data_IF_335174144557
#
_entry.id   IF_335174144557
#
_cell.length_a   1.000
_cell.length_b   1.000
_cell.length_c   1.000
_cell.angle_alpha   90.00
_cell.angle_beta   90.00
_cell.angle_gamma   90.00
#
_symmetry.space_group_name_H-M   'P 1'
#
loop_
_entity.id
_entity.type
_entity.pdbx_description
1 polymer ?
#
# COMPACT_ATOMS: atom_id res chain seq x y z
N UNK A 1 11.08 -15.48 -14.03
CA UNK A 1 11.78 -15.04 -13.16
C UNK A 1 11.68 -15.23 -11.65
N UNK A 2 12.39 -15.48 -10.92
CA UNK A 2 11.64 -15.19 -9.25
C UNK A 2 12.15 -13.57 -9.20
N UNK A 3 10.42 -13.42 -8.52
CA UNK A 3 11.09 -12.09 -7.91
C UNK A 3 11.93 -11.55 -7.59
N UNK A 4 12.62 -12.21 -6.24
CA UNK A 4 14.21 -11.95 -5.77
C UNK A 4 15.45 -11.64 -6.77
N UNK A 5 15.46 -11.73 -7.71
CA UNK A 5 16.19 -11.96 -8.95
C UNK A 5 16.04 -11.10 -9.56
N UNK A 6 14.95 -10.04 -9.27
CA UNK A 6 14.19 -8.85 -10.53
C UNK A 6 15.58 -7.76 -9.92
N UNK A 7 16.01 -7.11 -11.30
CA UNK A 7 16.97 -5.94 -10.53
C UNK A 7 16.29 -4.61 -11.43
N UNK A 8 16.30 -3.46 -10.29
CA UNK A 8 15.65 -2.30 -10.66
C UNK A 8 16.76 -1.70 -12.34
N UNK A 9 15.65 -0.98 -12.90
CA UNK A 9 16.51 0.13 -14.37
C UNK A 9 16.29 1.34 -13.61
N UNK A 10 17.43 1.81 -13.72
CA UNK A 10 18.27 2.92 -13.39
C UNK A 10 18.42 3.91 -14.73
N UNK A 11 18.26 3.42 -15.58
CA UNK A 11 18.08 4.22 -16.73
C UNK A 11 17.34 5.37 -17.41
N UNK A 12 16.27 4.93 -16.04
CA UNK A 12 15.14 5.97 -15.99
C UNK A 12 14.93 6.38 -15.05
N UNK A 13 14.73 7.69 -14.78
CA UNK A 13 14.03 8.16 -13.61
C UNK A 13 12.62 8.05 -12.74
N UNK A 14 12.36 6.53 -12.73
CA UNK A 14 11.36 6.17 -12.22
C UNK A 14 11.07 6.45 -10.72
N UNK A 15 12.10 6.85 -9.98
CA UNK A 15 12.10 7.24 -8.52
C UNK A 15 11.81 8.78 -8.25
N UNK A 16 12.38 9.52 -8.72
CA UNK A 16 11.50 11.19 -9.39
C UNK A 16 10.59 10.61 -10.03
N UNK A 17 10.23 10.20 -11.01
CA UNK A 17 8.67 10.29 -11.50
C UNK A 17 7.81 9.59 -10.16
N UNK A 18 7.97 8.96 -9.43
CA UNK A 18 7.21 8.16 -8.42
C UNK A 18 6.89 8.92 -7.55
N UNK A 19 7.79 9.68 -6.78
CA UNK A 19 8.13 10.28 -5.73
C UNK A 19 6.97 12.16 -5.82
N UNK A 20 7.09 12.22 -7.22
CA UNK A 20 6.75 13.73 -7.75
C UNK A 20 4.73 13.00 -7.90
N UNK A 21 4.84 11.77 -8.30
CA UNK A 21 3.33 11.89 -8.33
C UNK A 21 2.56 11.51 -7.24
N UNK A 22 3.18 10.94 -6.22
CA UNK A 22 2.74 10.55 -4.42
C UNK A 22 2.69 12.15 -3.91
N UNK A 23 3.66 12.78 -3.84
CA UNK A 23 3.49 14.20 -3.64
C UNK A 23 2.52 15.13 -4.25
N UNK A 24 2.15 14.96 -5.75
CA UNK A 24 1.08 15.36 -6.15
C UNK A 24 -0.15 15.20 -5.97
N UNK A 25 -0.47 13.52 -5.61
CA UNK A 25 -2.16 12.66 -4.97
C UNK A 25 -2.33 13.56 -3.83
N UNK A 26 -0.70 13.40 -2.77
CA UNK A 26 -1.38 13.63 -1.53
C UNK A 26 -1.04 14.71 -0.26
N UNK A 27 -0.08 15.71 -0.96
CA UNK A 27 0.05 16.72 -0.31
C UNK A 27 -0.61 17.84 0.52
N UNK A 28 -1.91 17.78 -0.02
CA UNK A 28 -2.72 18.82 0.97
C UNK A 28 -3.81 17.67 1.58
N UNK A 29 -3.35 16.10 1.66
CA UNK A 29 -4.38 15.65 3.05
C UNK A 29 -4.07 15.73 4.32
N UNK A 30 -4.39 15.23 5.14
CA UNK A 30 -4.57 15.77 6.69
C UNK A 30 -3.22 15.56 7.31
N UNK A 31 -2.36 13.92 7.04
CA UNK A 31 -1.54 13.90 7.62
C UNK A 31 -0.24 13.75 6.86
N UNK A 32 -0.04 13.95 5.49
CA UNK A 32 0.90 13.80 4.23
C UNK A 32 2.33 14.29 4.93
N UNK A 33 2.49 15.27 5.73
CA UNK A 33 4.07 15.44 6.45
C UNK A 33 4.59 14.96 7.07
N UNK A 34 3.46 13.87 8.30
CA UNK A 34 3.65 13.10 9.03
C UNK A 34 3.68 11.94 8.65
N UNK A 35 3.33 11.72 7.25
CA UNK A 35 3.96 10.23 7.07
C UNK A 35 4.62 10.01 5.90
N UNK A 36 4.77 11.45 4.99
CA UNK A 36 5.54 11.08 3.70
C UNK A 36 7.07 10.83 3.67
N UNK A 37 7.95 11.35 5.10
CA UNK A 37 9.30 10.97 5.31
C UNK A 37 9.51 9.33 5.83
N UNK A 38 8.36 8.57 5.99
CA UNK A 38 8.57 7.33 5.98
C UNK A 38 8.60 6.24 4.37
N UNK A 39 8.19 7.13 3.00
CA UNK A 39 7.86 6.47 2.01
C UNK A 39 8.97 7.67 1.52
N UNK A 40 9.42 8.48 1.45
CA UNK A 40 10.75 9.06 0.69
C UNK A 40 11.53 8.10 0.06
N UNK A 41 12.34 7.48 1.82
CA UNK A 41 13.13 7.04 1.25
C UNK A 41 13.50 6.05 0.32
N UNK A 42 12.26 5.51 -0.30
CA UNK A 42 12.28 4.14 -1.14
C UNK A 42 12.23 4.89 -2.74
N UNK A 43 11.92 6.48 -2.57
CA UNK A 43 12.20 7.05 -3.90
C UNK A 43 13.61 8.06 -4.15
N UNK A 44 14.35 7.91 -2.96
CA UNK A 44 15.50 8.83 -3.16
C UNK A 44 17.04 7.40 -2.58
N UNK A 45 16.72 6.32 -2.32
CA UNK A 45 18.01 5.22 -2.79
C UNK A 45 17.71 4.07 -3.86
N UNK A 46 18.84 3.65 -4.45
CA UNK A 46 18.64 2.99 -5.42
C UNK A 46 19.01 1.32 -5.00
N UNK A 47 18.45 0.58 -3.91
CA UNK A 47 18.42 -0.79 -4.16
C UNK A 47 18.76 -1.63 -5.36
N UNK A 48 19.34 -2.54 -5.34
CA UNK A 48 19.85 -3.53 -6.68
C UNK A 48 18.48 -3.96 -6.74
N UNK A 49 17.76 -4.52 -6.02
CA UNK A 49 16.46 -5.73 -6.29
C UNK A 49 15.28 -5.22 -6.10
N UNK A 50 14.31 -6.03 -6.78
CA UNK A 50 13.12 -5.19 -6.38
C UNK A 50 12.15 -5.62 -5.50
N UNK A 51 12.18 -7.00 -4.95
CA UNK A 51 11.82 -7.66 -4.05
C UNK A 51 12.77 -6.66 -2.10
N UNK A 52 13.92 -5.90 -2.29
CA UNK A 52 14.21 -5.30 -1.32
C UNK A 52 13.54 -3.78 -1.22
N UNK A 53 13.18 -3.57 -2.05
CA UNK A 53 12.35 -2.32 -2.40
C UNK A 53 10.69 -2.70 -1.94
N UNK A 54 10.07 -3.51 -2.28
CA UNK A 54 9.00 -3.97 -1.86
C UNK A 54 8.43 -4.66 -0.39
N UNK A 55 9.77 -5.44 0.41
CA UNK A 55 9.82 -5.62 1.28
C UNK A 55 10.21 -4.24 2.29
N UNK A 56 10.71 -3.84 2.27
CA UNK A 56 10.97 -2.74 3.15
C UNK A 56 9.53 -1.37 2.76
N UNK A 57 9.12 -1.44 2.02
CA UNK A 57 7.95 -0.48 2.07
C UNK A 57 6.55 -1.34 2.10
N UNK A 58 6.54 -2.74 2.27
CA UNK A 58 5.71 -3.81 3.21
C UNK A 58 5.60 -3.70 4.74
N UNK A 59 7.27 -3.29 4.59
CA UNK A 59 7.22 -3.27 5.99
C UNK A 59 7.14 -2.07 7.38
N UNK A 60 7.03 -0.84 6.61
CA UNK A 60 6.05 0.63 6.90
C UNK A 60 4.86 0.42 6.62
N UNK A 61 3.95 -0.06 5.84
CA UNK A 61 3.04 0.10 5.88
C UNK A 61 2.31 -1.05 6.93
N UNK A 62 2.93 -2.46 7.10
CA UNK A 62 2.31 -3.67 8.07
C UNK A 62 2.98 -2.45 9.18
N UNK A 63 3.93 -2.02 9.75
CA UNK A 63 3.96 -1.01 11.13
C UNK A 63 3.05 -0.24 11.32
N UNK A 64 2.60 0.51 10.55
CA UNK A 64 1.44 1.51 10.21
C UNK A 64 -0.13 1.33 10.48
N UNK A 65 -0.17 0.02 10.18
CA UNK A 65 -1.09 -0.77 9.59
C UNK A 65 -1.27 -1.87 11.55
N UNK A 66 -0.24 -1.77 12.27
CA UNK A 66 -0.31 -2.39 13.27
C UNK A 66 0.12 -4.07 13.51
N UNK A 67 -0.20 -4.57 11.79
CA UNK A 67 -0.10 -6.04 11.83
C UNK A 67 1.51 -6.28 11.75
N UNK A 68 1.60 -7.74 12.23
CA UNK A 68 2.84 -8.58 11.71
C UNK A 68 3.55 -8.45 10.43
N UNK A 69 4.53 -8.40 10.02
CA UNK A 69 5.26 -8.73 8.49
C UNK A 69 4.83 -10.16 8.24
N UNK A 70 4.08 -10.60 7.67
CA UNK A 70 4.25 -12.23 7.07
C UNK A 70 6.06 -12.65 6.83
N UNK A 71 5.70 -13.71 7.08
CA UNK A 71 6.95 -14.62 7.03
C UNK A 71 7.07 -14.89 5.41
N UNK A 72 8.24 -15.02 4.94
CA UNK A 72 8.67 -15.76 3.39
C UNK A 72 8.16 -16.75 3.13
N UNK A 73 7.64 -17.26 2.04
CA UNK A 73 7.77 -18.76 2.21
C UNK A 73 8.93 -18.74 1.38
N UNK A 74 9.33 -20.34 2.07
CA UNK A 74 10.62 -20.73 0.99
C UNK A 74 10.09 -21.73 0.10
N UNK A 75 9.02 -22.09 -0.37
CA UNK A 75 8.28 -22.08 -1.55
C UNK A 75 6.98 -22.13 -1.52
N UNK A 76 6.08 -22.23 -2.98
CA UNK A 76 4.69 -22.12 -3.01
C UNK A 76 4.08 -23.08 -2.50
N UNK A 77 3.05 -22.65 -2.14
CA UNK A 77 1.99 -23.41 -0.96
C UNK A 77 0.27 -23.59 -1.90
N UNK A 78 0.05 -24.55 -2.33
CA UNK A 78 -1.26 -24.56 -2.96
C UNK A 78 -2.35 -24.25 -1.91
N UNK A 79 -3.32 -23.68 -1.74
CA UNK A 79 -4.46 -23.31 -1.25
C UNK A 79 -5.23 -24.54 -0.90
N UNK A 80 -5.43 -24.87 0.15
CA UNK A 80 -6.27 -26.24 -0.03
C UNK A 80 -8.06 -25.67 0.66
N UNK A 81 -8.61 -26.91 -0.06
CA UNK A 81 -10.08 -26.44 0.39
C UNK A 81 -10.36 -25.86 2.01
N UNK A 82 -10.94 -24.67 2.08
CA UNK A 82 -11.29 -24.06 3.52
C UNK A 82 -10.25 -23.16 3.33
N UNK A 83 -8.54 -22.98 3.00
CA UNK A 83 -7.94 -21.90 2.88
C UNK A 83 -8.50 -20.82 2.63
N UNK A 84 -8.07 -19.52 3.36
CA UNK A 84 -8.52 -18.11 3.04
C UNK A 84 -7.03 -17.55 1.84
N UNK A 85 -7.11 -17.79 0.36
CA UNK A 85 -6.17 -17.72 -0.02
C UNK A 85 -6.66 -15.94 -0.21
N UNK A 86 -5.73 -14.97 -0.10
CA UNK A 86 -5.37 -13.56 -0.76
C UNK A 86 -4.63 -13.16 -1.65
N UNK A 87 -4.09 -14.35 -2.68
CA UNK A 87 -3.78 -13.47 -3.79
C UNK A 87 -4.27 -13.69 -5.21
N UNK A 88 -5.70 -13.59 -5.02
CA UNK A 88 -6.32 -13.43 -6.29
C UNK A 88 -6.99 -11.63 -6.23
N UNK A 89 -6.75 -11.44 -6.72
CA UNK A 89 -6.08 -9.48 -7.15
C UNK A 89 -7.45 -9.02 -7.42
N UNK A 90 -8.56 -10.29 -7.59
CA UNK A 90 -10.19 -9.31 -7.86
C UNK A 90 -11.04 -10.36 -7.08
N UNK A 91 -11.01 -10.12 -5.76
CA UNK A 91 -11.98 -11.07 -5.10
C UNK A 91 -13.18 -9.85 -5.36
N UNK A 92 -14.11 -10.64 -6.02
CA UNK A 92 -15.56 -10.02 -5.83
C UNK A 92 -15.85 -10.91 -4.74
N UNK A 93 -16.61 -10.13 -3.51
CA UNK A 93 -17.15 -10.48 -2.66
C UNK A 93 -17.51 -9.80 -1.36
N UNK A 94 -18.27 -9.86 -0.68
CA UNK A 94 -19.10 -8.92 0.43
C UNK A 94 -18.13 -8.60 1.55
N UNK A 95 -16.88 -9.65 1.56
CA UNK A 95 -16.30 -9.23 2.36
C UNK A 95 -15.94 -7.76 2.98
N UNK A 96 -15.32 -7.21 2.30
CA UNK A 96 -15.09 -6.12 1.79
C UNK A 96 -16.17 -5.01 1.16
N UNK A 97 -16.47 -3.76 2.36
CA UNK A 97 -17.35 -2.43 1.72
C UNK A 97 -16.30 -1.28 2.20
N UNK A 98 -15.83 -0.75 1.34
CA UNK A 98 -15.42 0.53 1.92
C UNK A 98 -16.31 1.74 2.41
N UNK A 99 -16.05 1.64 3.66
CA UNK A 99 -16.22 3.05 4.37
C UNK A 99 -15.95 4.58 3.43
N UNK A 100 -16.60 4.92 3.17
CA UNK A 100 -16.23 6.55 3.21
C UNK A 100 -15.30 7.66 3.80
N UNK A 101 -14.30 7.95 2.88
CA UNK A 101 -13.73 8.30 3.78
C UNK A 101 -13.46 10.11 3.12
N UNK A 102 -12.39 10.72 3.71
CA UNK A 102 -12.12 12.11 3.44
C UNK A 102 -11.14 11.85 1.81
N UNK A 103 -11.53 12.21 1.00
CA UNK A 103 -10.24 12.10 -0.16
C UNK A 103 -9.75 13.51 -0.43
N UNK A 104 -8.80 13.16 -1.15
CA UNK A 104 -7.56 14.86 -1.24
C UNK A 104 -8.67 15.58 -2.64
N UNK A 105 -9.35 14.72 -3.28
CA UNK A 105 -10.34 15.32 -4.70
C UNK A 105 -11.46 15.47 -4.15
N UNK A 106 -12.02 15.40 -3.20
CA UNK A 106 -13.30 15.32 -3.01
C UNK A 106 -14.08 16.43 -3.00
N UNK A 107 -13.76 17.68 -3.49
CA UNK A 107 -14.38 18.83 -4.05
C UNK A 107 -14.61 18.59 -5.54
N UNK A 108 -14.31 17.81 -6.03
CA UNK A 108 -14.15 17.41 -7.92
C UNK A 108 -14.64 16.32 -7.73
N UNK A 109 -14.22 15.63 -7.19
CA UNK A 109 -14.37 13.89 -7.82
C UNK A 109 -15.52 13.03 -6.52
N UNK A 110 -16.28 12.14 -6.97
CA UNK A 110 -16.98 11.50 -5.71
C UNK A 110 -15.96 10.60 -4.96
N UNK A 111 -16.08 9.97 -4.58
CA UNK A 111 -15.49 8.61 -3.27
C UNK A 111 -15.37 7.56 -4.42
N UNK A 112 -14.10 7.28 -4.13
CA UNK A 112 -13.15 6.55 -4.93
C UNK A 112 -13.30 5.28 -4.32
N UNK A 113 -13.93 4.05 -4.32
CA UNK A 113 -13.23 2.78 -3.01
C UNK A 113 -12.24 2.28 -3.53
N UNK A 114 -11.56 1.39 -2.47
CA UNK A 114 -10.60 0.46 -2.98
C UNK A 114 -9.47 1.04 -3.51
N UNK A 115 -9.11 1.94 -3.33
CA UNK A 115 -7.39 2.88 -3.35
C UNK A 115 -6.52 2.03 -2.31
N UNK A 116 -5.32 2.53 -2.56
CA UNK A 116 -4.38 2.02 -1.44
C UNK A 116 -4.57 2.02 -0.08
N UNK A 117 -3.96 1.46 0.61
CA UNK A 117 -3.60 1.87 2.26
C UNK A 117 -2.93 2.91 2.20
N UNK A 118 -2.30 3.52 1.57
CA UNK A 118 -1.26 4.62 1.92
C UNK A 118 -2.34 5.84 1.48
N UNK A 119 -3.24 5.86 0.76
CA UNK A 119 -4.03 6.70 0.65
C UNK A 119 -4.85 6.67 1.56
N UNK A 120 -5.27 5.66 2.09
CA UNK A 120 -6.17 6.32 3.61
C UNK A 120 -5.60 6.57 4.51
N UNK A 121 -4.06 6.08 4.67
CA UNK A 121 -3.63 6.80 5.70
C UNK A 121 -2.89 8.12 5.63
N UNK A 122 -2.97 8.71 4.33
CA UNK A 122 -3.08 10.12 4.15
C UNK A 122 -3.49 10.67 4.80
N UNK A 123 -4.78 9.95 4.90
CA UNK A 123 -6.04 10.99 4.57
C UNK A 123 -6.52 10.91 6.14
N UNK A 124 -6.83 9.57 6.89
CA UNK A 124 -6.75 9.20 8.13
C UNK A 124 -6.59 8.93 9.31
N UNK A 125 -5.06 8.85 8.74
CA UNK A 125 -3.88 8.75 9.60
C UNK A 125 -3.87 7.88 10.52
N UNK A 126 -4.04 7.92 12.40
CA UNK A 126 -3.57 7.22 13.36
C UNK A 126 -5.77 6.48 12.91
N UNK A 127 -6.39 6.96 12.68
CA UNK A 127 -7.51 6.40 12.50
C UNK A 127 -7.66 5.32 10.87
N UNK A 128 -6.62 5.36 10.47
CA UNK A 128 -6.83 4.48 9.30
C UNK A 128 -6.96 3.15 9.55
N UNK A 129 -6.89 2.31 10.69
CA UNK A 129 -7.13 1.26 10.97
C UNK A 129 -8.13 1.19 11.58
N UNK A 130 -8.95 2.23 12.04
CA UNK A 130 -10.00 1.96 12.25
C UNK A 130 -11.34 2.15 11.39
N UNK A 131 -10.77 2.87 10.33
CA UNK A 131 -11.75 2.88 8.94
C UNK A 131 -11.56 1.81 8.64
N UNK A 132 -10.53 0.88 8.16
CA UNK A 132 -10.90 -0.31 7.77
C UNK A 132 -11.19 -1.70 8.87
N UNK A 133 -11.13 -1.91 10.06
CA UNK A 133 -12.38 -2.72 10.65
C UNK A 133 -13.59 -2.40 10.28
N UNK A 134 -14.15 -1.12 10.20
CA UNK A 134 -15.15 -0.80 9.91
C UNK A 134 -15.70 -1.26 8.13
N UNK A 135 -14.80 -2.09 7.66
CA UNK A 135 -15.13 -2.25 6.06
C UNK A 135 -14.95 -3.72 5.83
N UNK A 136 -14.95 -3.98 6.97
CA UNK A 136 -14.89 -5.68 7.07
C UNK A 136 -16.67 -5.88 7.78
N UNK A 137 -17.08 -7.20 6.81
CA UNK A 137 -18.20 -7.32 6.82
C UNK A 137 -18.25 -8.71 7.64
N UNK A 138 -19.12 -8.99 8.35
CA UNK A 138 -18.88 -10.42 9.90
C UNK A 138 -19.10 -11.14 8.81
#
# INVERSE_FOLDING_TARGET
QPVRDVRLDYSKRWQHQHWGALVASYRSSPYFDHYAPLFEPFYRRSPEFLADLDLGLLEVLCRQARIPMPELSERYVEAAPGDTDLRPKHREGPAFIAEPYYQVFSDRMPFEANLSFADLLFAEGPEAVSVLARCRQE
#
